data_IF_723236283012
#
_entry.id   IF_723236283012
#
_cell.length_a   1.000
_cell.length_b   1.000
_cell.length_c   1.000
_cell.angle_alpha   90.00
_cell.angle_beta   90.00
_cell.angle_gamma   90.00
#
_symmetry.space_group_name_H-M   'P 1'
#
loop_
_entity.id
_entity.type
_entity.pdbx_description
1 polymer ?
#
# COMPACT_ATOMS: atom_id res chain seq x y z
N UNK A 1 0.56 -23.39 -5.51
CA UNK A 1 -0.58 -23.06 -4.09
C UNK A 1 -0.83 -21.68 -4.50
N UNK A 2 -1.98 -21.33 -4.08
CA UNK A 2 -2.50 -19.91 -4.07
C UNK A 2 -1.56 -19.20 -2.85
N UNK A 3 -1.00 -18.06 -3.11
CA UNK A 3 -0.50 -17.22 -2.17
C UNK A 3 -0.86 -15.88 -2.05
N UNK A 4 -1.33 -15.25 -1.06
CA UNK A 4 -1.78 -13.86 -0.79
C UNK A 4 -0.62 -13.33 0.22
N UNK A 5 0.51 -11.65 -0.24
CA UNK A 5 1.37 -11.44 0.24
C UNK A 5 0.91 -10.03 0.41
N UNK A 6 1.15 -9.54 1.86
CA UNK A 6 1.44 -7.85 1.46
C UNK A 6 2.53 -7.82 2.65
N UNK A 7 3.52 -7.01 1.74
CA UNK A 7 5.09 -7.09 2.25
C UNK A 7 5.41 -5.54 2.97
N UNK A 8 4.44 -5.07 2.75
CA UNK A 8 4.70 -3.51 3.08
C UNK A 8 3.65 -2.89 4.54
N UNK A 9 4.47 -2.96 5.75
CA UNK A 9 3.62 -2.73 6.49
C UNK A 9 4.16 -1.99 8.13
N UNK A 10 3.70 -0.94 9.02
CA UNK A 10 5.04 -0.80 10.21
C UNK A 10 4.25 -1.27 11.04
N UNK A 11 5.41 -1.32 11.82
CA UNK A 11 5.33 -2.03 13.53
C UNK A 11 4.40 -0.69 14.38
N UNK A 12 4.54 -1.29 15.81
CA UNK A 12 4.45 -0.14 16.92
C UNK A 12 5.16 0.62 17.15
N UNK A 13 6.37 0.69 16.74
CA UNK A 13 7.95 1.48 16.91
C UNK A 13 7.70 2.74 15.92
N UNK A 14 6.61 2.66 14.66
CA UNK A 14 6.56 3.95 13.83
C UNK A 14 5.58 4.33 14.43
N UNK A 15 6.18 5.86 14.18
CA UNK A 15 4.92 6.77 14.34
C UNK A 15 3.21 7.09 13.71
N UNK A 16 2.64 7.19 14.34
CA UNK A 16 1.05 7.40 13.99
C UNK A 16 0.24 5.77 13.74
N UNK A 17 1.17 4.95 14.08
CA UNK A 17 1.04 3.43 14.05
C UNK A 17 0.18 2.59 15.26
N UNK A 18 -0.35 1.77 15.32
CA UNK A 18 -1.26 1.19 16.50
C UNK A 18 -0.26 0.87 17.41
N UNK A 19 -0.18 0.31 19.06
CA UNK A 19 0.50 -0.46 19.64
C UNK A 19 -0.05 -1.92 19.24
N UNK A 20 -1.26 -2.35 18.65
CA UNK A 20 -1.52 -3.65 18.21
C UNK A 20 -0.69 -4.16 16.87
N UNK A 21 0.03 -3.53 16.31
CA UNK A 21 0.85 -3.65 15.63
C UNK A 21 2.10 -4.01 15.86
N UNK A 22 1.91 -5.87 16.31
CA UNK A 22 2.85 -6.56 16.98
C UNK A 22 3.01 -8.45 16.78
N UNK A 23 3.38 -8.72 16.42
CA UNK A 23 3.67 -10.12 15.74
C UNK A 23 2.59 -10.90 15.31
N UNK A 24 1.77 -11.37 17.20
CA UNK A 24 1.22 -12.18 17.17
C UNK A 24 -0.67 -11.94 16.76
N UNK A 25 -0.80 -10.24 17.23
CA UNK A 25 -2.19 -10.00 16.75
C UNK A 25 -1.77 -9.60 15.38
N UNK A 26 -0.51 -9.41 14.85
CA UNK A 26 -0.28 -9.16 13.21
C UNK A 26 -1.08 -10.79 12.30
N UNK A 27 -0.40 -11.86 13.04
CA UNK A 27 -0.31 -13.39 12.66
C UNK A 27 -1.65 -13.36 12.54
N UNK A 28 -2.74 -13.18 13.63
CA UNK A 28 -4.06 -13.34 13.77
C UNK A 28 -4.73 -12.97 12.85
N UNK A 29 -4.56 -11.57 12.47
CA UNK A 29 -5.35 -11.10 11.81
C UNK A 29 -4.98 -11.23 10.13
N UNK A 30 -3.60 -11.26 9.93
CA UNK A 30 -3.38 -12.20 8.22
C UNK A 30 -3.83 -13.30 8.12
N UNK A 31 -4.21 -14.12 9.40
CA UNK A 31 -4.91 -15.13 9.04
C UNK A 31 -6.66 -14.75 8.48
N UNK A 32 -7.15 -13.90 9.68
CA UNK A 32 -8.75 -13.30 9.49
C UNK A 32 -8.86 -12.98 8.07
N UNK A 33 -8.01 -12.23 7.41
CA UNK A 33 -7.07 -11.86 6.28
C UNK A 33 -7.29 -12.61 4.88
N UNK A 34 -6.51 -13.70 5.44
CA UNK A 34 -6.48 -14.60 4.47
C UNK A 34 -5.30 -14.37 3.65
N UNK A 35 -4.03 -13.89 4.26
CA UNK A 35 -2.77 -13.54 4.09
C UNK A 35 -1.74 -14.57 4.36
N UNK A 36 -1.26 -15.03 3.49
CA UNK A 36 -0.53 -16.11 3.53
C UNK A 36 0.94 -15.56 3.85
N UNK A 37 1.81 -14.61 3.26
CA UNK A 37 2.77 -14.18 3.83
C UNK A 37 2.70 -12.42 4.18
N UNK A 38 3.20 -12.34 5.61
CA UNK A 38 3.22 -10.62 5.75
C UNK A 38 4.52 -10.79 5.77
N UNK A 39 4.87 -9.14 5.47
CA UNK A 39 5.64 -8.20 6.10
C UNK A 39 6.39 -8.25 6.86
N UNK A 40 7.29 -7.81 8.39
CA UNK A 40 7.41 -7.85 9.22
C UNK A 40 7.32 -6.39 9.37
N UNK A 41 7.68 -5.35 8.38
CA UNK A 41 8.03 -3.83 8.73
C UNK A 41 8.82 -3.74 9.46
N UNK A 42 9.84 -2.74 9.63
CA UNK A 42 10.34 -1.71 10.54
C UNK A 42 11.42 -2.58 10.37
N UNK A 43 12.22 -3.85 10.46
CA UNK A 43 13.30 -4.70 10.78
C UNK A 43 14.58 -3.72 11.12
N UNK A 44 14.90 -2.50 10.80
CA UNK A 44 15.62 -1.51 11.40
C UNK A 44 15.75 -1.18 12.73
N UNK A 45 14.64 -1.34 13.21
CA UNK A 45 14.33 -0.65 14.56
C UNK A 45 15.15 -1.59 15.38
N UNK A 46 15.84 -1.71 16.45
CA UNK A 46 16.64 -2.24 17.08
C UNK A 46 15.62 -2.98 18.17
N UNK A 47 14.76 -2.74 18.63
CA UNK A 47 13.84 -2.61 19.52
C UNK A 47 12.88 -3.72 19.01
N UNK A 48 12.00 -3.40 17.79
CA UNK A 48 11.34 -4.54 16.69
C UNK A 48 12.11 -5.72 16.26
N UNK A 49 13.58 -5.15 15.93
CA UNK A 49 14.30 -6.94 15.48
C UNK A 49 14.13 -7.60 16.65
N UNK A 50 14.76 -6.99 17.59
CA UNK A 50 15.09 -7.72 19.49
C UNK A 50 13.58 -8.62 19.24
N UNK A 51 12.41 -8.14 19.53
CA UNK A 51 11.13 -8.52 19.71
C UNK A 51 10.49 -9.57 18.33
N UNK A 52 11.09 -9.38 17.28
CA UNK A 52 11.21 -10.28 16.21
C UNK A 52 12.04 -11.99 16.42
N UNK A 53 12.62 -11.63 16.58
CA UNK A 53 13.72 -12.40 17.16
C UNK A 53 13.19 -13.31 18.56
N UNK A 54 12.73 -12.72 19.26
CA UNK A 54 12.17 -13.33 20.51
C UNK A 54 10.68 -14.52 20.04
N UNK A 55 9.92 -13.76 18.95
CA UNK A 55 8.51 -14.35 18.82
C UNK A 55 8.61 -14.87 17.59
N UNK A 56 9.47 -14.60 16.48
CA UNK A 56 9.48 -15.49 15.92
C UNK A 56 10.58 -16.56 15.80
N UNK A 57 10.48 -17.80 15.04
CA UNK A 57 11.20 -18.94 15.01
C UNK A 57 11.19 -19.32 12.73
N UNK A 58 12.61 -19.69 12.59
CA UNK A 58 11.79 -19.94 11.04
C UNK A 58 11.21 -20.95 10.62
N UNK A 59 10.51 -21.02 9.42
CA UNK A 59 10.08 -22.00 8.96
C UNK A 59 10.35 -22.50 7.36
N UNK A 60 9.98 -22.00 6.41
CA UNK A 60 10.36 -22.25 4.80
C UNK A 60 11.78 -21.23 5.07
N UNK A 61 12.78 -21.66 3.88
CA UNK A 61 13.89 -20.96 3.94
C UNK A 61 13.54 -19.44 3.37
N UNK A 62 13.89 -18.70 4.56
CA UNK A 62 13.69 -17.41 4.43
C UNK A 62 12.62 -16.72 4.43
N UNK A 63 11.79 -17.47 5.42
CA UNK A 63 10.16 -17.34 5.89
C UNK A 63 10.22 -17.82 7.41
N UNK A 64 9.36 -16.82 8.05
CA UNK A 64 9.03 -17.08 9.94
C UNK A 64 8.16 -17.45 9.81
N UNK A 65 7.69 -18.09 11.32
CA UNK A 65 6.52 -18.20 11.96
C UNK A 65 6.43 -17.86 13.29
N UNK A 66 5.35 -17.24 13.93
CA UNK A 66 5.06 -17.06 15.63
C UNK A 66 5.47 -18.52 16.36
N UNK A 67 6.34 -18.54 16.98
CA UNK A 67 6.76 -19.96 17.94
C UNK A 67 5.32 -20.26 18.51
N UNK A 68 5.46 -21.22 18.63
CA UNK A 68 4.13 -22.13 19.10
C UNK A 68 4.19 -21.90 20.50
N UNK A 69 4.79 -21.72 21.05
CA UNK A 69 4.85 -21.74 22.76
C UNK A 69 3.82 -20.46 23.03
N UNK A 70 4.11 -19.50 22.18
CA UNK A 70 3.52 -18.03 22.34
C UNK A 70 2.20 -17.98 21.64
N UNK A 71 2.17 -18.39 20.48
CA UNK A 71 0.38 -18.58 19.54
C UNK A 71 0.05 -19.72 19.84
N UNK A 72 -1.08 -20.13 20.89
CA UNK A 72 -2.22 -21.17 20.96
C UNK A 72 -2.79 -21.38 19.48
N UNK A 73 -2.20 -21.02 18.93
CA UNK A 73 -2.63 -21.30 17.09
C UNK A 73 -1.84 -21.56 16.03
N UNK A 74 -2.16 -22.90 15.55
CA UNK A 74 -1.19 -23.49 14.33
C UNK A 74 -1.77 -22.45 13.10
N UNK A 75 -0.62 -21.48 13.17
CA UNK A 75 -0.94 -20.33 12.47
C UNK A 75 -0.10 -20.50 10.71
N UNK A 76 -1.00 -20.38 10.28
CA UNK A 76 -0.57 -20.88 8.53
C UNK A 76 0.59 -19.55 8.01
N UNK A 77 0.32 -18.27 8.69
CA UNK A 77 0.77 -17.25 7.78
C UNK A 77 2.28 -17.31 8.34
N UNK A 78 3.10 -16.47 7.02
CA UNK A 78 4.50 -16.72 7.10
C UNK A 78 4.91 -14.84 7.27
N UNK A 79 5.63 -14.69 7.62
CA UNK A 79 6.24 -13.20 8.07
C UNK A 79 7.86 -13.41 7.16
N UNK A 80 7.86 -12.39 6.21
CA UNK A 80 9.19 -12.05 5.55
C UNK A 80 10.00 -10.51 6.15
N UNK A 81 10.98 -11.00 5.92
CA UNK A 81 11.49 -10.01 7.05
C UNK A 81 12.03 -8.39 6.02
N UNK A 82 11.43 -6.81 6.34
CA UNK A 82 10.85 -6.06 5.66
C UNK A 82 11.20 -4.94 6.26
N UNK A 83 11.45 -3.66 5.63
CA UNK A 83 11.48 -2.23 6.56
C UNK A 83 11.31 -1.63 5.49
N UNK A 84 10.59 -0.52 5.74
CA UNK A 84 10.41 1.05 4.63
C UNK A 84 11.71 1.72 5.26
N UNK A 85 12.50 2.27 4.73
CA UNK A 85 13.43 3.41 4.58
C UNK A 85 13.35 4.80 4.09
N UNK A 86 13.40 5.95 4.49
CA UNK A 86 12.87 6.83 4.19
C UNK A 86 14.36 7.84 3.94
N UNK A 87 14.65 7.85 2.15
CA UNK A 87 15.71 8.49 2.54
C UNK A 87 15.66 10.33 2.00
N UNK A 88 16.08 11.51 2.99
CA UNK A 88 15.55 12.75 2.60
C UNK A 88 17.17 12.93 2.38
N UNK A 89 17.16 14.00 1.40
CA UNK A 89 18.72 14.55 0.57
C UNK A 89 18.69 15.70 -0.31
N UNK A 90 19.70 16.20 -0.77
CA UNK A 90 19.41 17.34 -2.02
C UNK A 90 20.26 16.64 -3.11
N UNK A 91 19.42 16.92 -4.58
CA UNK A 91 20.43 16.13 -5.75
C UNK A 91 20.03 17.38 -6.83
N UNK A 92 21.15 17.81 -7.15
CA UNK A 92 20.52 18.61 -8.52
C UNK A 92 19.86 20.24 -8.23
N UNK A 93 20.14 20.41 -6.77
CA UNK A 93 19.38 21.71 -5.86
C UNK A 93 18.26 21.57 -5.60
N UNK A 94 17.64 20.40 -5.75
CA UNK A 94 16.35 20.36 -4.77
C UNK A 94 16.40 19.30 -3.69
N UNK A 95 15.97 19.07 -2.84
CA UNK A 95 15.40 18.23 -1.48
C UNK A 95 14.06 16.89 -2.36
N UNK A 96 14.85 15.96 -2.21
CA UNK A 96 14.43 15.03 -2.42
C UNK A 96 14.21 14.12 -1.39
N UNK A 97 12.43 13.40 -1.43
CA UNK A 97 12.31 12.64 -0.34
C UNK A 97 11.56 11.16 -1.07
N UNK A 98 12.53 9.87 -0.88
CA UNK A 98 12.23 8.50 -1.87
C UNK A 98 12.08 7.92 -0.36
N UNK A 99 10.77 6.86 -0.23
CA UNK A 99 10.50 6.11 0.37
C UNK A 99 11.07 4.52 -0.35
N UNK A 100 12.14 3.73 0.27
CA UNK A 100 12.63 2.10 -0.41
C UNK A 100 11.91 1.58 0.93
N UNK A 101 11.11 0.41 0.18
CA UNK A 101 10.85 -1.02 0.58
C UNK A 101 11.81 -2.27 0.23
N UNK A 102 12.21 -2.72 1.56
CA UNK A 102 13.41 -3.50 1.39
C UNK A 102 13.05 -4.52 2.13
N UNK A 103 13.20 -6.16 1.34
CA UNK A 103 13.28 -7.27 1.42
C UNK A 103 14.64 -8.19 1.98
N UNK A 104 14.92 -8.53 2.80
CA UNK A 104 15.42 -9.55 3.57
C UNK A 104 15.23 -10.68 3.50
N UNK A 105 16.67 -11.39 3.30
CA UNK A 105 16.79 -12.94 3.08
C UNK A 105 16.53 -14.07 4.79
N UNK A 106 17.25 -12.86 5.21
CA UNK A 106 17.26 -13.44 6.97
C UNK A 106 17.78 -12.44 8.11
N UNK A 107 18.28 -12.85 8.97
CA UNK A 107 18.42 -11.70 9.95
C UNK A 107 19.48 -11.54 10.27
N UNK A 108 21.07 -12.55 9.59
CA UNK A 108 21.70 -11.91 9.30
C UNK A 108 22.22 -11.02 8.54
N UNK A 109 21.54 -10.54 7.04
CA UNK A 109 21.56 -9.85 6.14
C UNK A 109 20.78 -8.76 7.34
N UNK A 110 19.67 -8.56 7.78
CA UNK A 110 19.37 -7.56 8.62
C UNK A 110 20.14 -6.70 9.76
N UNK A 111 20.75 -7.98 10.34
CA UNK A 111 22.02 -7.14 11.41
C UNK A 111 23.15 -6.44 10.53
N UNK A 112 23.34 -7.12 9.44
CA UNK A 112 25.01 -6.21 8.55
C UNK A 112 23.90 -4.71 7.64
N UNK A 113 23.32 -4.77 7.15
CA UNK A 113 23.03 -3.97 7.49
C UNK A 113 22.35 -2.58 8.43
N UNK A 114 21.81 -3.16 9.62
CA UNK A 114 21.63 -2.35 10.71
C UNK A 114 22.59 -1.35 11.64
N UNK A 115 24.08 -2.61 11.17
CA UNK A 115 25.04 -2.41 11.65
C UNK A 115 26.02 -1.49 10.98
N UNK A 116 25.89 -1.22 9.81
CA UNK A 116 26.31 -0.11 8.58
C UNK A 116 25.38 0.99 8.86
N UNK A 117 24.11 1.17 9.12
CA UNK A 117 23.60 2.24 8.75
C UNK A 117 23.45 3.12 10.40
N UNK A 118 23.38 2.03 11.34
CA UNK A 118 23.84 2.41 12.84
C UNK A 118 24.78 3.88 13.14
N UNK A 119 25.81 3.58 11.89
CA UNK A 119 27.30 4.24 11.95
C UNK A 119 27.12 6.08 11.85
N UNK A 120 25.73 6.07 10.92
CA UNK A 120 25.60 7.59 10.65
C UNK A 120 24.39 7.73 10.85
N UNK A 121 23.13 6.82 11.05
CA UNK A 121 22.08 7.06 11.44
C UNK A 121 21.22 6.84 12.87
N UNK A 122 19.86 7.77 12.87
CA UNK A 122 19.46 7.07 13.99
C UNK A 122 18.41 6.07 13.94
N UNK A 123 18.43 4.86 14.14
CA UNK A 123 17.88 3.73 13.72
C UNK A 123 16.41 3.46 14.81
N UNK A 124 16.47 4.10 16.50
CA UNK A 124 15.86 3.95 17.47
C UNK A 124 14.94 5.12 17.46
N UNK A 125 15.06 6.30 16.11
CA UNK A 125 13.76 6.79 16.55
C UNK A 125 12.73 7.19 15.96
N UNK A 126 12.54 5.96 15.28
CA UNK A 126 11.01 5.40 14.14
C UNK A 126 11.23 4.41 13.88
N UNK A 127 10.56 3.45 13.89
CA UNK A 127 10.57 2.15 12.87
C UNK A 127 10.77 2.09 11.47
N UNK A 128 10.53 3.20 10.81
CA UNK A 128 10.57 3.76 9.83
C UNK A 128 11.56 4.88 9.70
N UNK A 129 12.78 5.07 9.80
CA UNK A 129 13.95 5.84 10.19
C UNK A 129 14.01 7.26 9.02
N UNK A 130 14.53 8.17 9.37
CA UNK A 130 14.75 8.89 8.30
C UNK A 130 16.45 9.13 7.91
N UNK A 131 16.70 8.57 7.33
CA UNK A 131 18.38 8.84 6.68
C UNK A 131 18.53 10.26 5.94
N UNK A 132 19.56 10.62 6.31
CA UNK A 132 20.30 11.70 4.97
C UNK A 132 21.07 11.03 4.31
N UNK A 133 20.48 10.52 3.53
CA UNK A 133 21.07 9.59 2.67
C UNK A 133 20.79 9.36 0.76
N UNK A 134 21.24 9.09 0.03
CA UNK A 134 20.74 9.42 -1.32
C UNK A 134 20.34 8.06 -1.56
N UNK A 135 19.05 8.05 -2.34
CA UNK A 135 18.07 6.57 -2.84
C UNK A 135 19.19 5.28 -3.13
N UNK A 136 20.20 6.09 -4.37
CA UNK A 136 21.33 5.60 -4.93
C UNK A 136 22.51 4.67 -3.98
N UNK A 137 22.93 5.91 -3.27
CA UNK A 137 23.51 5.06 -2.06
C UNK A 137 23.41 4.55 -1.27
N UNK A 138 21.74 4.26 -0.65
CA UNK A 138 21.46 3.54 -0.10
C UNK A 138 20.94 2.38 -0.51
N UNK A 139 20.47 2.04 -1.44
CA UNK A 139 20.65 0.80 -2.33
C UNK A 139 21.67 0.45 -2.73
N UNK A 140 22.61 1.17 -3.28
CA UNK A 140 24.13 0.25 -3.24
C UNK A 140 24.88 -0.28 -2.20
N UNK A 141 24.70 0.11 -0.78
CA UNK A 141 24.97 0.03 0.70
C UNK A 141 24.31 -1.21 0.97
N UNK A 142 22.60 -2.16 0.99
CA UNK A 142 22.47 -2.53 1.08
C UNK A 142 22.67 -3.81 -0.22
N UNK A 143 22.13 -3.61 -1.32
CA UNK A 143 23.22 -5.09 -2.41
C UNK A 143 24.22 -4.99 -1.71
N UNK A 144 25.54 -4.28 -1.97
CA UNK A 144 26.43 -5.03 -1.43
C UNK A 144 27.03 -5.66 -0.31
N UNK A 145 26.05 -5.57 0.42
CA UNK A 145 25.97 -5.98 1.65
C UNK A 145 25.22 -7.13 1.73
N UNK A 146 24.16 -7.85 0.90
CA UNK A 146 23.51 -8.84 0.31
C UNK A 146 22.86 -8.30 -0.56
N UNK A 147 23.18 -9.41 -1.55
CA UNK A 147 22.77 -9.06 -3.19
C UNK A 147 21.56 -9.75 -3.26
N UNK A 148 21.01 -10.67 -2.11
CA UNK A 148 19.72 -11.18 -2.44
C UNK A 148 18.08 -10.45 -1.91
N UNK A 149 18.78 -8.97 -1.01
CA UNK A 149 17.64 -8.36 -0.36
C UNK A 149 17.16 -7.84 -1.94
N UNK A 150 15.88 -7.38 -1.78
CA UNK A 150 14.89 -6.94 -2.86
C UNK A 150 15.12 -5.51 -2.38
N UNK A 151 15.06 -4.39 -3.53
CA UNK A 151 14.69 -2.91 -3.46
C UNK A 151 13.43 -2.66 -4.20
N UNK A 152 12.48 -1.78 -3.61
CA UNK A 152 11.63 -1.31 -4.58
C UNK A 152 11.31 -0.32 -4.09
N UNK A 153 10.84 1.18 -5.00
CA UNK A 153 10.48 2.14 -4.40
C UNK A 153 8.90 1.95 -4.14
N UNK A 154 8.72 2.55 -2.38
CA UNK A 154 7.39 2.41 -2.03
C UNK A 154 6.64 3.74 -2.48
N UNK A 155 5.45 3.43 -2.64
CA UNK A 155 4.08 4.09 -3.56
C UNK A 155 4.13 5.11 -4.17
N UNK A 156 4.95 4.81 -5.08
CA UNK A 156 5.14 5.56 -6.16
C UNK A 156 5.09 7.23 -6.64
N UNK A 157 4.14 7.24 -6.31
CA UNK A 157 3.40 8.27 -6.63
C UNK A 157 2.73 8.79 -6.16
N UNK A 158 3.00 9.31 -4.44
CA UNK A 158 2.46 10.13 -3.51
C UNK A 158 3.07 11.19 -4.02
N UNK A 159 2.61 12.44 -3.65
CA UNK A 159 3.46 13.78 -3.82
C UNK A 159 4.63 14.31 -3.11
N UNK A 160 4.74 13.91 -2.13
CA UNK A 160 5.88 13.47 -1.00
C UNK A 160 6.74 12.05 -0.99
N UNK A 161 7.72 11.65 -0.50
CA UNK A 161 8.39 10.30 -0.24
C UNK A 161 8.09 9.56 -1.39
N UNK A 162 8.20 9.48 -2.30
CA UNK A 162 8.02 8.78 -3.25
C UNK A 162 9.06 9.41 -5.01
N UNK A 163 8.86 8.18 -5.58
CA UNK A 163 9.92 7.89 -7.00
C UNK A 163 9.95 8.98 -7.61
N UNK A 164 8.22 9.42 -7.98
CA UNK A 164 7.80 10.32 -8.79
C UNK A 164 6.51 11.32 -8.73
N UNK A 165 6.90 11.48 -7.26
CA UNK A 165 6.04 12.29 -6.57
C UNK A 165 6.07 13.77 -7.20
N UNK A 166 5.27 14.58 -7.00
CA UNK A 166 5.08 16.00 -7.77
C UNK A 166 6.45 16.66 -6.91
N UNK A 167 6.02 16.55 -5.88
CA UNK A 167 7.15 17.44 -4.85
C UNK A 167 8.04 17.10 -4.91
N UNK A 168 8.14 16.08 -4.37
CA UNK A 168 10.08 15.52 -4.30
C UNK A 168 10.67 14.38 -5.07
N UNK A 169 9.80 14.15 -5.96
CA UNK A 169 10.63 13.00 -6.71
C UNK A 169 11.57 13.35 -7.60
N UNK A 170 11.16 12.30 -8.76
CA UNK A 170 12.08 12.49 -10.22
C UNK A 170 11.15 12.22 -11.26
N UNK A 171 11.59 12.61 -12.43
CA UNK A 171 11.01 11.89 -13.70
C UNK A 171 11.35 10.97 -14.16
N UNK A 172 12.26 10.13 -14.30
CA UNK A 172 12.57 8.88 -14.64
C UNK A 172 13.73 8.34 -13.48
N UNK A 173 13.24 6.73 -13.73
CA UNK A 173 14.25 5.88 -12.91
C UNK A 173 15.36 6.41 -12.84
N UNK A 174 16.18 6.40 -13.51
CA UNK A 174 17.41 6.71 -14.16
C UNK A 174 18.32 7.72 -13.16
N UNK A 175 17.47 8.59 -13.07
CA UNK A 175 17.56 10.08 -12.15
C UNK A 175 18.01 9.94 -10.95
N UNK A 176 16.91 8.89 -10.10
CA UNK A 176 17.23 8.42 -8.88
C UNK A 176 18.32 7.08 -8.28
N UNK A 177 18.26 6.42 -9.40
CA UNK A 177 19.19 5.22 -9.12
C UNK A 177 20.10 4.99 -10.21
N UNK A 178 20.42 5.85 -10.75
CA UNK A 178 21.88 5.54 -12.13
C UNK A 178 22.29 4.67 -12.30
N UNK A 179 23.22 4.41 -12.20
CA UNK A 179 23.66 2.64 -12.59
C UNK A 179 22.97 1.46 -11.82
N UNK A 180 22.40 1.72 -10.70
CA UNK A 180 21.42 0.59 -9.89
C UNK A 180 20.35 0.46 -10.95
N UNK A 181 19.58 1.27 -11.55
CA UNK A 181 18.40 1.41 -12.32
C UNK A 181 17.83 0.11 -12.41
N UNK A 182 18.45 -0.55 -13.32
CA UNK A 182 18.34 -2.08 -13.89
C UNK A 182 18.35 -3.41 -12.76
N UNK A 183 18.70 -2.97 -11.63
CA UNK A 183 18.75 -3.31 -10.50
C UNK A 183 17.05 -3.06 -9.80
N UNK A 184 16.49 -2.22 -9.79
CA UNK A 184 15.22 -1.78 -9.26
C UNK A 184 14.23 -2.67 -10.15
N UNK A 185 13.92 -3.85 -9.96
CA UNK A 185 13.04 -4.96 -10.41
C UNK A 185 11.53 -4.51 -10.56
N UNK A 186 11.10 -4.28 -9.64
CA UNK A 186 9.40 -3.91 -9.07
C UNK A 186 9.17 -2.27 -8.43
N UNK A 187 8.25 -2.53 -8.73
CA UNK A 187 8.01 -0.38 -8.13
C UNK A 187 6.35 -1.13 -7.09
N UNK A 188 5.94 0.17 -6.03
CA UNK A 188 4.92 -0.50 -5.65
C UNK A 188 3.98 0.24 -6.17
N UNK A 189 2.85 0.27 -6.26
CA UNK A 189 1.22 1.00 -6.97
C UNK A 189 1.45 1.92 -5.45
N UNK A 190 0.95 1.66 -4.43
CA UNK A 190 0.34 2.08 -2.99
C UNK A 190 -0.79 2.77 -3.20
N UNK A 191 -1.50 3.43 -2.24
CA UNK A 191 -2.93 3.56 -2.40
C UNK A 191 -3.10 4.70 -3.45
N UNK A 192 -2.49 5.12 -4.10
CA UNK A 192 -2.54 6.44 -4.37
C UNK A 192 -2.80 6.45 -6.30
N UNK A 193 -2.19 5.32 -6.50
CA UNK A 193 -2.38 4.45 -8.07
C UNK A 193 -2.67 3.20 -8.40
N UNK A 194 -3.18 2.90 -9.47
CA UNK A 194 -2.79 1.45 -9.86
C UNK A 194 -2.31 0.99 -10.86
N UNK A 195 -2.33 -0.06 -11.18
CA UNK A 195 -1.85 -1.16 -12.30
C UNK A 195 -2.13 0.34 -14.02
N UNK A 196 -2.92 0.66 -14.12
CA UNK A 196 -3.19 1.04 -15.17
C UNK A 196 -2.65 2.38 -15.45
N UNK A 197 -2.58 3.37 -14.19
CA UNK A 197 -1.64 4.44 -14.58
C UNK A 197 -0.45 4.46 -14.22
N UNK A 198 -0.29 3.54 -14.14
CA UNK A 198 1.47 3.24 -13.92
C UNK A 198 1.64 2.44 -15.54
N UNK A 199 0.74 2.14 -16.25
CA UNK A 199 1.16 1.39 -17.53
C UNK A 199 1.41 2.33 -18.67
N UNK A 200 1.30 3.72 -18.25
CA UNK A 200 1.40 5.08 -19.26
C UNK A 200 2.66 5.53 -19.26
N UNK A 201 3.34 4.76 -18.40
CA UNK A 201 5.15 5.09 -18.82
C UNK A 201 5.65 3.92 -19.20
N UNK A 202 6.85 3.93 -20.22
CA UNK A 202 7.01 3.23 -21.08
C UNK A 202 8.28 2.46 -19.57
N UNK A 203 8.98 3.59 -19.39
CA UNK A 203 9.85 2.92 -18.08
C UNK A 203 10.01 1.79 -17.19
N UNK A 204 8.13 2.02 -16.75
CA UNK A 204 7.72 0.68 -16.23
C UNK A 204 7.12 -0.74 -16.72
N UNK A 205 7.59 -0.74 -18.12
CA UNK A 205 7.21 -2.22 -18.91
C UNK A 205 7.59 -2.76 -18.58
N UNK A 206 8.99 -3.17 -18.29
CA UNK A 206 10.29 -4.32 -18.13
C UNK A 206 10.12 -4.41 -16.34
N UNK A 207 9.46 -3.84 -15.43
CA UNK A 207 9.53 -3.76 -14.01
C UNK A 207 8.26 -4.67 -13.58
N UNK A 208 8.23 -5.11 -12.33
CA UNK A 208 6.87 -5.86 -11.69
C UNK A 208 6.07 -4.34 -11.09
N UNK A 209 4.80 -4.67 -11.06
CA UNK A 209 4.41 -3.85 -10.36
C UNK A 209 3.60 -4.40 -9.47
N UNK A 210 4.00 -4.68 -7.74
CA UNK A 210 3.70 -4.96 -6.50
C UNK A 210 2.84 -4.12 -5.74
N UNK A 211 1.90 -4.46 -4.92
CA UNK A 211 1.04 -3.50 -4.40
C UNK A 211 0.98 -4.16 -2.93
N UNK A 212 0.52 -3.26 -2.14
CA UNK A 212 1.18 -3.47 -0.28
C UNK A 212 0.25 -2.55 0.24
N UNK A 213 -0.63 -2.85 1.07
CA UNK A 213 -1.37 -2.27 2.37
C UNK A 213 -0.28 -1.09 2.61
N UNK A 214 0.37 -0.76 3.17
CA UNK A 214 0.99 0.51 3.98
C UNK A 214 0.31 0.25 5.12
N UNK A 215 -0.09 -0.83 6.01
CA UNK A 215 -1.04 -0.69 7.08
C UNK A 215 -0.28 -0.02 8.18
N UNK A 216 -0.57 0.57 9.09
CA UNK A 216 -0.72 1.49 10.41
C UNK A 216 -1.38 0.76 11.24
N UNK A 217 -2.18 0.22 11.09
CA UNK A 217 -3.21 -0.80 11.89
C UNK A 217 -4.00 -2.06 11.53
N UNK A 218 -3.77 -2.82 12.39
CA UNK A 218 -4.36 -4.39 12.11
C UNK A 218 -5.09 -4.56 11.19
N UNK A 219 -6.39 -3.78 11.21
CA UNK A 219 -7.66 -4.12 10.42
C UNK A 219 -7.27 -3.54 8.98
N UNK A 220 -6.07 -3.15 8.84
CA UNK A 220 -5.79 -2.87 7.32
C UNK A 220 -4.69 -3.30 6.71
N UNK A 221 -4.98 -4.28 7.29
CA UNK A 221 -3.82 -5.34 6.43
C UNK A 221 -4.42 -5.57 5.46
N UNK A 222 -3.76 -5.98 3.96
CA UNK A 222 -4.18 -6.48 2.92
C UNK A 222 -5.39 -5.92 2.37
N UNK A 223 -5.48 -4.71 2.26
CA UNK A 223 -6.42 -3.21 1.82
C UNK A 223 -5.75 -3.32 0.59
N UNK A 224 -4.26 -3.68 -0.04
CA UNK A 224 -3.88 -4.24 -0.88
C UNK A 224 -3.05 -5.35 -1.19
N UNK A 225 -2.53 -5.95 -1.91
CA UNK A 225 -1.73 -7.36 -1.74
C UNK A 225 -1.25 -7.49 -3.42
N UNK A 226 -0.80 -9.05 -3.14
CA UNK A 226 0.37 -9.81 -4.07
C UNK A 226 -0.41 -11.09 -4.18
N UNK A 227 -0.78 -11.99 -5.74
CA UNK A 227 -1.71 -12.77 -5.25
C UNK A 227 -0.79 -13.74 -6.54
N UNK A 228 -0.14 -14.81 -5.83
CA UNK A 228 0.95 -15.75 -6.42
C UNK A 228 0.70 -17.01 -6.55
N UNK A 229 0.82 -17.64 -7.43
CA UNK A 229 0.77 -19.55 -7.79
C UNK A 229 2.21 -19.58 -7.36
N UNK A 230 2.60 -19.94 -6.22
CA UNK A 230 3.87 -20.94 -6.57
C UNK A 230 3.48 -22.05 -6.13
N UNK A 231 5.25 -23.17 -6.64
CA UNK A 231 4.85 -24.29 -6.41
C UNK A 231 5.87 -24.36 -4.74
N UNK A 232 6.78 -23.95 -4.66
CA UNK A 232 7.63 -23.78 -3.02
C UNK A 232 7.20 -22.34 -2.53
N UNK A 233 7.16 -22.65 -0.92
CA UNK A 233 6.70 -20.71 -0.28
C UNK A 233 8.20 -20.81 0.08
N UNK A 234 8.81 -19.98 -0.52
CA UNK A 234 10.31 -19.61 0.04
C UNK A 234 10.51 -18.26 -0.46
N UNK A 235 11.76 -17.39 0.50
CA UNK A 235 12.35 -16.13 -0.08
C UNK A 235 12.34 -15.80 -1.38
N UNK A 236 13.28 -17.24 -1.65
CA UNK A 236 14.28 -16.70 -2.84
C UNK A 236 12.73 -17.36 -4.08
N UNK A 237 11.72 -18.27 -3.99
CA UNK A 237 10.69 -18.16 -5.10
C UNK A 237 10.07 -16.77 -5.19
N UNK A 238 9.41 -16.24 -3.79
CA UNK A 238 8.82 -15.15 -4.41
C UNK A 238 9.69 -14.07 -4.66
N UNK A 239 11.03 -13.70 -4.31
CA UNK A 239 11.75 -12.65 -5.01
C UNK A 239 12.22 -12.82 -6.16
N UNK A 240 12.26 -14.40 -6.95
CA UNK A 240 12.80 -14.99 -8.10
C UNK A 240 11.22 -14.20 -8.89
N UNK A 241 10.09 -14.63 -8.62
CA UNK A 241 8.79 -14.23 -9.25
C UNK A 241 8.63 -12.83 -9.85
N UNK A 242 9.12 -12.08 -8.42
CA UNK A 242 9.08 -10.73 -8.58
C UNK A 242 10.35 -10.07 -9.42
N UNK A 243 11.65 -10.81 -9.65
CA UNK A 243 12.54 -10.04 -9.97
C UNK A 243 12.65 -10.32 -11.43
N UNK A 244 12.01 -11.68 -12.07
CA UNK A 244 11.79 -12.64 -13.44
C UNK A 244 10.80 -11.96 -13.82
N UNK A 245 9.42 -10.59 -12.92
CA UNK A 245 8.37 -10.30 -13.52
C UNK A 245 7.60 -11.84 -14.30
N UNK A 246 7.91 -13.05 -13.54
CA UNK A 246 7.06 -14.08 -13.97
C UNK A 246 5.36 -13.95 -14.10
N UNK A 247 4.80 -14.42 -15.33
CA UNK A 247 3.52 -13.64 -15.44
C UNK A 247 2.40 -15.06 -15.49
N UNK A 248 3.40 -16.07 -15.22
CA UNK A 248 2.53 -17.51 -14.84
C UNK A 248 2.56 -17.80 -13.09
N UNK A 249 3.56 -17.42 -12.59
CA UNK A 249 3.47 -17.28 -11.22
C UNK A 249 2.67 -16.24 -9.98
N UNK A 250 3.07 -14.73 -11.11
CA UNK A 250 2.88 -13.90 -10.26
C UNK A 250 1.00 -13.33 -11.11
N UNK A 251 -0.46 -13.95 -10.73
CA UNK A 251 -1.56 -14.17 -10.81
C UNK A 251 -2.18 -12.72 -11.01
N UNK A 252 -2.20 -11.70 -9.52
CA UNK A 252 -2.82 -10.37 -10.09
C UNK A 252 -2.41 -9.69 -8.42
N UNK A 253 -2.40 -8.26 -8.45
CA UNK A 253 -2.37 -7.39 -7.67
C UNK A 253 -4.16 -7.28 -7.19
N UNK A 254 -4.11 -7.00 -6.02
CA UNK A 254 -4.95 -6.55 -5.24
C UNK A 254 -4.82 -5.12 -5.02
N UNK A 255 -5.66 -4.13 -5.95
CA UNK A 255 -5.35 -2.80 -5.23
C UNK A 255 -7.09 -2.19 -5.02
N UNK A 256 -6.42 -0.97 -3.74
CA UNK A 256 -7.17 0.08 -3.59
C UNK A 256 -7.98 1.32 -4.69
N UNK A 257 -9.02 1.95 -4.65
CA UNK A 257 -9.16 2.53 -5.76
C UNK A 257 -8.80 4.10 -5.43
N UNK A 258 -8.12 4.28 -6.77
CA UNK A 258 -6.68 5.54 -6.30
C UNK A 258 -7.64 6.93 -5.88
N UNK A 259 -9.24 6.67 -6.44
CA UNK A 259 -10.01 8.31 -6.55
C UNK A 259 -10.40 8.10 -4.74
N UNK A 260 -9.60 7.16 -3.92
CA UNK A 260 -10.39 7.63 -2.40
C UNK A 260 -8.69 8.54 -1.99
N UNK A 261 -7.95 8.28 -2.46
CA UNK A 261 -6.70 9.40 -2.23
C UNK A 261 -6.61 10.80 -2.20
N UNK A 262 -6.35 11.25 -0.67
CA UNK A 262 -6.55 12.33 -0.42
C UNK A 262 -6.03 13.63 -1.66
N UNK A 263 -4.89 13.08 -2.18
CA UNK A 263 -4.77 13.83 -3.87
C UNK A 263 -4.72 13.12 -5.40
N UNK A 264 -5.77 12.50 -5.13
CA UNK A 264 -5.66 11.90 -6.49
C UNK A 264 -5.87 13.11 -7.61
N UNK A 265 -7.10 13.91 -7.30
CA UNK A 265 -7.27 15.02 -8.68
C UNK A 265 -6.62 16.47 -7.94
N UNK A 266 -6.46 16.88 -8.99
CA UNK A 266 -5.91 18.29 -8.40
C UNK A 266 -6.94 19.19 -7.82
N UNK A 267 -6.81 20.26 -6.70
CA UNK A 267 -7.42 21.09 -6.20
C UNK A 267 -7.05 22.11 -5.73
N UNK A 268 -8.03 23.02 -4.91
CA UNK A 268 -7.93 23.65 -3.87
C UNK A 268 -8.56 23.88 -2.78
N UNK A 269 -8.33 23.04 -1.56
CA UNK A 269 -9.34 22.47 -0.48
C UNK A 269 -10.25 23.98 -0.12
N UNK A 270 -9.70 25.01 0.89
CA UNK A 270 -10.45 26.27 0.73
C UNK A 270 -11.18 27.00 0.13
N UNK A 271 -11.11 26.31 -1.47
CA UNK A 271 -12.56 27.16 -2.26
C UNK A 271 -13.28 25.80 -2.62
N UNK A 272 -13.03 24.49 -2.55
CA UNK A 272 -13.93 23.39 -2.54
C UNK A 272 -13.78 23.35 -4.03
N UNK A 273 -12.25 23.49 -4.65
CA UNK A 273 -12.65 22.90 -5.98
C UNK A 273 -11.16 21.97 -6.20
N UNK A 274 -12.65 20.49 -6.99
CA UNK A 274 -11.55 19.71 -7.42
C UNK A 274 -11.83 19.73 -9.01
N UNK A 275 -10.03 19.49 -9.82
CA UNK A 275 -10.46 19.54 -11.24
C UNK A 275 -9.79 18.37 -11.72
N UNK A 276 -10.01 17.44 -12.73
CA UNK A 276 -9.55 17.05 -13.33
C UNK A 276 -8.15 17.38 -14.15
N UNK A 277 -7.07 16.72 -14.31
CA UNK A 277 -5.70 16.79 -15.45
C UNK A 277 -6.64 17.84 -16.35
N UNK A 278 -7.22 17.73 -16.85
CA UNK A 278 -7.51 18.19 -18.16
C UNK A 278 -8.22 19.43 -18.11
N UNK A 279 -9.15 19.72 -16.80
CA UNK A 279 -10.01 20.84 -16.44
C UNK A 279 -8.77 21.43 -15.64
N UNK A 280 -7.84 21.04 -15.27
CA UNK A 280 -6.26 21.74 -14.60
C UNK A 280 -5.92 22.64 -16.19
N UNK A 281 -4.96 22.34 -16.46
CA UNK A 281 -5.13 22.58 -18.22
C UNK A 281 -5.78 23.71 -18.45
N UNK A 282 -6.94 23.66 -18.40
CA UNK A 282 -8.12 25.11 -18.68
C UNK A 282 -7.65 26.12 -18.06
N UNK A 283 -7.22 25.67 -16.83
CA UNK A 283 -7.05 26.85 -15.85
C UNK A 283 -5.65 27.41 -15.64
N UNK A 284 -4.56 27.01 -16.45
CA UNK A 284 -3.38 27.38 -16.33
C UNK A 284 -2.83 26.93 -14.89
N UNK A 285 -2.91 25.67 -14.21
CA UNK A 285 -2.88 25.38 -13.19
C UNK A 285 -3.61 26.41 -11.94
N UNK A 286 -3.97 27.60 -12.30
CA UNK A 286 -4.83 28.73 -11.17
C UNK A 286 -6.16 27.97 -10.61
N UNK A 287 -6.47 28.20 -9.48
CA UNK A 287 -8.11 28.47 -9.01
C UNK A 287 -8.64 29.19 -9.14
N UNK A 288 -9.63 29.02 -9.96
CA UNK A 288 -10.71 29.72 -10.62
C UNK A 288 -11.73 30.83 -9.84
N UNK A 289 -11.36 30.23 -8.44
CA UNK A 289 -12.22 31.09 -7.36
C UNK A 289 -11.43 32.12 -6.57
N UNK A 290 -10.25 31.72 -6.70
CA UNK A 290 -8.93 32.54 -5.73
C UNK A 290 -8.05 33.27 -6.26
N UNK A 291 -7.71 32.40 -7.61
CA UNK A 291 -6.64 33.24 -8.16
C UNK A 291 -5.35 31.81 -7.61
N UNK A 292 -4.61 31.34 -6.66
CA UNK A 292 -3.73 30.93 -6.13
C UNK A 292 -3.60 29.92 -6.91
N UNK A 293 -2.62 29.62 -6.85
CA UNK A 293 -1.78 27.88 -7.69
C UNK A 293 -2.71 26.83 -6.94
N UNK A 294 -3.17 25.70 -7.80
CA UNK A 294 -3.81 24.77 -7.42
C UNK A 294 -2.65 23.79 -6.39
N UNK A 295 -2.98 22.49 -5.59
CA UNK A 295 -2.87 21.79 -5.50
C UNK A 295 -2.75 20.57 -6.66
N UNK A 296 -1.24 19.96 -6.98
CA UNK A 296 -1.51 19.25 -8.47
C UNK A 296 -1.57 17.51 -7.77
N UNK A 297 -2.34 17.32 -8.49
CA UNK A 297 -2.76 15.42 -7.94
C UNK A 297 -2.26 14.90 -8.72
N UNK A 298 -2.05 13.21 -8.00
CA UNK A 298 -1.57 12.08 -8.54
C UNK A 298 -2.13 11.95 -10.13
N UNK A 299 -3.06 12.30 -10.77
CA UNK A 299 -3.06 11.79 -11.92
C UNK A 299 -2.69 12.37 -12.69
N UNK A 300 -2.76 13.71 -12.33
CA UNK A 300 -1.82 14.92 -12.91
C UNK A 300 -0.50 14.71 -13.33
N UNK A 301 0.17 14.37 -12.38
CA UNK A 301 1.35 13.87 -12.12
C UNK A 301 1.75 12.70 -13.25
N UNK A 302 0.91 11.87 -13.06
CA UNK A 302 0.69 10.62 -13.90
C UNK A 302 0.92 11.10 -15.54
N UNK A 303 -0.25 11.83 -15.70
CA UNK A 303 -0.57 12.55 -17.57
C UNK A 303 0.66 12.93 -17.76
N UNK A 304 1.50 13.91 -16.98
CA UNK A 304 2.63 14.94 -17.23
C UNK A 304 3.90 14.17 -17.47
N UNK A 305 4.07 12.89 -16.76
CA UNK A 305 5.02 11.52 -17.22
C UNK A 305 4.49 10.95 -18.38
N UNK A 306 3.46 10.39 -18.65
CA UNK A 306 2.75 9.38 -19.95
C UNK A 306 3.54 9.80 -20.83
N UNK A 307 4.22 8.32 -21.35
CA UNK A 307 4.62 8.63 -22.49
C UNK A 307 4.44 7.51 -23.51
N UNK A 308 3.08 6.78 -23.22
CA UNK A 308 2.32 5.30 -23.75
C UNK A 308 1.14 5.34 -23.62
N UNK A 309 0.01 4.99 -24.57
CA UNK A 309 -1.40 4.31 -24.28
C UNK A 309 -1.46 2.97 -23.23
N UNK A 310 -2.01 3.34 -22.39
CA UNK A 310 -2.37 1.56 -21.64
C UNK A 310 -2.41 0.55 -22.73
N UNK A 311 -1.72 -0.66 -22.35
CA UNK A 311 -1.67 -1.48 -23.13
C UNK A 311 -1.55 -2.36 -21.59
N UNK A 312 -2.78 -3.23 -21.31
CA UNK A 312 -2.90 -4.46 -20.62
C UNK A 312 -2.41 -6.03 -21.07
N UNK A 313 -1.89 -5.83 -23.00
CA UNK A 313 -1.81 -7.16 -23.28
C UNK A 313 -0.10 -7.37 -22.78
N UNK A 314 -0.16 -8.61 -22.13
CA UNK A 314 0.99 -9.33 -21.65
C UNK A 314 1.65 -8.41 -20.31
N UNK A 315 1.02 -8.13 -19.25
CA UNK A 315 0.77 -7.68 -18.18
C UNK A 315 -0.05 -8.22 -17.06
N UNK A 316 0.66 -8.75 -15.92
CA UNK A 316 -0.09 -8.78 -14.55
C UNK A 316 -1.26 -8.44 -14.37
N UNK A 317 -2.46 -8.74 -14.33
CA UNK A 317 -3.97 -8.47 -14.48
C UNK A 317 -3.66 -7.80 -12.82
N UNK A 318 -4.99 -6.86 -12.35
CA UNK A 318 -5.27 -6.48 -11.23
C UNK A 318 -6.91 -6.88 -10.59
N UNK A 319 -7.32 -6.19 -9.41
CA UNK A 319 -8.51 -6.43 -8.98
C UNK A 319 -8.56 -5.32 -7.77
N UNK A 320 -9.14 -4.12 -8.50
CA UNK A 320 -9.48 -3.31 -7.47
C UNK A 320 -10.55 -3.49 -6.50
N UNK A 321 -10.41 -3.30 -5.40
CA UNK A 321 -11.55 -4.17 -4.31
C UNK A 321 -11.93 -2.89 -2.80
N UNK A 322 -12.81 -3.06 -2.27
CA UNK A 322 -13.46 -2.36 -0.78
C UNK A 322 -13.12 -3.32 0.09
N UNK A 323 -12.38 -3.01 1.01
CA UNK A 323 -12.32 -3.60 2.42
C UNK A 323 -13.70 -4.11 2.88
N UNK A 324 -13.71 -5.45 3.21
CA UNK A 324 -15.01 -5.75 3.86
C UNK A 324 -15.76 -4.93 5.32
N UNK A 325 -15.15 -4.31 6.09
CA UNK A 325 -15.48 -3.47 6.65
C UNK A 325 -16.06 -2.13 6.19
N UNK A 326 -15.45 -1.80 5.10
CA UNK A 326 -15.95 -0.53 4.33
C UNK A 326 -17.39 -1.09 3.80
N UNK A 327 -17.40 -2.06 2.70
CA UNK A 327 -18.73 -2.48 2.69
C UNK A 327 -19.81 -2.67 3.36
N UNK A 328 -19.78 -3.09 4.70
CA UNK A 328 -20.88 -3.69 5.94
C UNK A 328 -20.91 -1.98 5.88
N UNK A 329 -19.46 -0.97 6.49
CA UNK A 329 -20.08 0.32 6.71
C UNK A 329 -20.81 1.10 5.99
N UNK A 330 -21.04 0.85 4.41
CA UNK A 330 -21.39 1.67 3.52
C UNK A 330 -22.88 1.47 3.73
N UNK A 331 -23.36 -0.24 3.47
CA UNK A 331 -24.09 -1.00 3.51
C UNK A 331 -25.46 -0.51 4.64
N UNK A 332 -24.78 -0.24 6.03
CA UNK A 332 -25.17 -0.09 7.23
C UNK A 332 -25.70 1.40 7.59
N UNK A 333 -24.94 2.10 6.63
CA UNK A 333 -24.84 3.86 6.97
C UNK A 333 -24.51 3.82 7.98
N UNK A 334 -23.27 3.63 8.45
CA UNK A 334 -22.54 3.96 9.74
C UNK A 334 -21.25 3.94 9.54
N UNK A 335 -20.51 4.28 10.59
CA UNK A 335 -18.82 4.59 10.61
C UNK A 335 -18.26 3.34 10.59
N UNK A 336 -17.24 3.17 10.26
CA UNK A 336 -16.31 2.24 9.98
C UNK A 336 -15.64 1.12 11.17
N UNK A 337 -15.52 2.43 12.23
CA UNK A 337 -15.35 1.99 13.60
C UNK A 337 -16.46 1.61 14.50
N UNK A 338 -17.92 1.45 13.98
CA UNK A 338 -18.97 1.40 14.78
C UNK A 338 -19.11 0.14 14.85
N UNK A 339 -19.47 -0.27 16.19
CA UNK A 339 -19.65 -1.72 17.14
C UNK A 339 -20.17 -3.06 16.17
N UNK A 340 -21.16 -2.06 15.59
CA UNK A 340 -21.92 -2.67 14.28
C UNK A 340 -21.39 -3.50 12.91
N UNK A 341 -20.66 -2.42 12.69
CA UNK A 341 -19.52 -2.79 12.09
C UNK A 341 -18.08 -4.15 12.16
N UNK A 342 -17.72 -3.93 13.75
CA UNK A 342 -16.94 -4.87 13.97
C UNK A 342 -17.77 -5.87 14.10
N UNK A 343 -18.50 -6.07 14.92
CA UNK A 343 -19.84 -7.53 14.91
C UNK A 343 -20.00 -8.19 13.91
N UNK A 344 -20.69 -7.28 12.99
CA UNK A 344 -20.77 -8.32 11.77
C UNK A 344 -19.67 -8.89 10.41
N UNK A 345 -18.55 -8.02 10.96
CA UNK A 345 -17.14 -8.27 10.25
C UNK A 345 -16.51 -9.61 10.80
N UNK A 346 -16.60 -9.64 12.23
CA UNK A 346 -16.09 -10.98 12.83
C UNK A 346 -17.36 -11.72 12.50
N UNK A 347 -18.40 -11.81 12.60
CA UNK A 347 -18.99 -13.09 12.41
C UNK A 347 -19.11 -13.71 10.70
N UNK A 348 -18.65 -12.73 10.18
CA UNK A 348 -18.54 -13.64 8.11
C UNK A 348 -17.12 -14.13 8.56
N UNK A 349 -16.11 -13.09 8.75
CA UNK A 349 -14.43 -13.67 8.86
C UNK A 349 -14.06 -14.56 9.87
N UNK A 350 -15.05 -15.65 10.51
CA UNK A 350 -15.43 -16.14 11.66
C UNK A 350 -15.49 -18.01 10.60
N UNK A 351 -16.02 -17.93 10.29
CA UNK A 351 -16.56 -19.12 8.51
C UNK A 351 -15.38 -18.62 7.23
N UNK A 352 -15.39 -17.83 6.99
CA UNK A 352 -14.57 -17.60 5.89
C UNK A 352 -12.85 -16.84 6.04
N UNK A 353 -11.97 -16.47 5.62
CA UNK A 353 -11.07 -15.19 5.52
C UNK A 353 -11.76 -14.21 4.80
N UNK A 354 -11.15 -12.98 4.60
CA UNK A 354 -11.59 -11.89 3.94
C UNK A 354 -11.98 -11.92 2.49
N UNK A 355 -10.32 -12.20 2.02
CA UNK A 355 -10.23 -12.18 0.74
C UNK A 355 -10.79 -13.52 0.07
N UNK A 356 -11.19 -14.30 0.86
CA UNK A 356 -11.91 -15.42 0.35
C UNK A 356 -13.43 -15.38 0.01
N UNK A 357 -13.93 -13.85 0.87
CA UNK A 357 -15.35 -13.28 1.21
C UNK A 357 -15.24 -12.75 0.05
N UNK A 358 -14.36 -12.14 -0.14
CA UNK A 358 -14.24 -10.84 -1.27
C UNK A 358 -14.30 -11.21 -2.72
N UNK A 359 -13.29 -12.40 -3.12
CA UNK A 359 -12.55 -12.81 -4.42
C UNK A 359 -13.21 -14.12 -4.58
N UNK A 360 -13.69 -14.88 -3.67
CA UNK A 360 -13.68 -16.67 -4.29
C UNK A 360 -14.89 -17.19 -3.88
N UNK A 361 -15.52 -17.03 -2.74
CA UNK A 361 -17.26 -17.84 -2.77
C UNK A 361 -17.84 -16.81 -3.94
N UNK A 362 -19.00 -18.08 -3.84
CA UNK A 362 -19.95 -18.01 -4.81
C UNK A 362 -21.34 -17.19 -4.38
N UNK A 363 -21.86 -16.32 -5.53
CA UNK A 363 -23.33 -15.38 -5.41
C UNK A 363 -24.02 -16.19 -4.11
N UNK A 364 -23.92 -17.02 -4.35
CA UNK A 364 -24.88 -18.27 -3.35
C UNK A 364 -24.54 -18.09 -2.20
N UNK A 365 -23.63 -18.53 -2.06
CA UNK A 365 -22.48 -18.88 -0.77
C UNK A 365 -22.90 -17.42 0.11
N UNK A 366 -22.71 -16.09 -0.83
CA UNK A 366 -22.67 -15.04 0.05
C UNK A 366 -24.09 -14.93 0.42
N UNK A 367 -24.88 -15.24 -0.36
CA UNK A 367 -26.37 -14.96 0.20
C UNK A 367 -26.77 -15.98 1.17
N UNK A 368 -26.26 -16.63 1.19
CA UNK A 368 -26.24 -17.43 2.52
C UNK A 368 -25.42 -17.18 3.81
N UNK A 369 -24.32 -16.61 3.55
CA UNK A 369 -23.83 -16.10 4.59
C UNK A 369 -23.91 -14.53 5.00
N UNK A 370 -23.95 -13.44 4.58
CA UNK A 370 -24.49 -12.32 4.95
C UNK A 370 -25.94 -11.81 4.33
N UNK A 371 -25.49 -10.29 4.94
CA UNK A 371 -27.22 -9.98 4.42
C UNK A 371 -27.33 -10.22 3.20
N UNK A 372 -28.67 -9.79 2.75
CA UNK A 372 -28.80 -9.81 1.15
C UNK A 372 -27.60 -8.36 0.52
N UNK A 373 -27.96 -7.29 1.49
CA UNK A 373 -27.43 -5.72 0.91
C UNK A 373 -26.11 -6.49 1.07
N UNK A 374 -25.27 -6.00 2.12
CA UNK A 374 -23.93 -6.68 2.45
C UNK A 374 -23.63 -7.83 0.59
N UNK A 375 -24.09 -8.95 0.78
CA UNK A 375 -23.55 -9.96 -0.21
C UNK A 375 -23.91 -9.21 -2.03
N UNK A 376 -25.02 -8.17 -1.90
CA UNK A 376 -24.80 -7.57 -2.81
C UNK A 376 -23.93 -6.96 -3.32
N UNK A 377 -23.57 -6.06 -2.53
CA UNK A 377 -22.64 -4.72 -2.10
C UNK A 377 -21.01 -5.60 -2.99
N UNK A 378 -20.34 -6.70 -2.14
CA UNK A 378 -19.46 -7.70 -2.26
C UNK A 378 -19.47 -7.69 -3.73
N UNK A 379 -20.45 -8.47 -4.34
CA UNK A 379 -21.06 -8.58 -5.77
C UNK A 379 -20.41 -7.59 -6.70
N UNK A 380 -21.07 -6.45 -6.64
CA UNK A 380 -20.93 -5.19 -7.27
C UNK A 380 -19.33 -4.79 -6.79
N UNK A 381 -18.86 -4.79 -6.02
CA UNK A 381 -17.72 -4.67 -5.54
C UNK A 381 -16.40 -4.86 -7.05
N UNK A 382 -16.76 -6.37 -6.50
CA UNK A 382 -16.13 -7.69 -7.52
C UNK A 382 -16.22 -7.13 -9.30
N UNK A 383 -17.38 -6.46 -9.60
CA UNK A 383 -17.47 -6.36 -11.07
C UNK A 383 -17.28 -4.79 -10.93
N UNK A 384 -16.68 -3.86 -10.60
CA UNK A 384 -16.34 -2.52 -10.55
C UNK A 384 -17.60 -1.66 -10.64
N UNK A 385 -18.74 -1.74 -10.02
CA UNK A 385 -20.28 -1.37 -10.05
C UNK A 385 -20.41 -0.13 -8.86
N UNK A 386 -19.26 0.51 -8.79
CA UNK A 386 -19.15 1.42 -7.24
C UNK A 386 -19.19 2.47 -7.98
N UNK A 387 -20.00 3.78 -6.86
CA UNK A 387 -19.68 4.97 -7.47
C UNK A 387 -18.16 5.89 -6.72
N UNK A 388 -17.83 6.19 -7.20
CA UNK A 388 -16.59 6.64 -6.93
C UNK A 388 -16.53 8.75 -6.98
N UNK A 389 -16.00 9.36 -6.33
CA UNK A 389 -15.80 10.41 -6.07
C UNK A 389 -14.38 10.87 -5.46
N UNK A 390 -13.70 11.70 -6.74
CA UNK A 390 -11.85 11.85 -6.75
C UNK A 390 -11.57 12.55 -5.44
N UNK A 391 -10.58 11.97 -4.28
CA UNK A 391 -10.20 12.98 -3.35
C UNK A 391 -9.37 13.96 -3.94
N UNK A 392 -8.59 15.33 -3.37
CA UNK A 392 -8.16 16.18 -3.69
C UNK A 392 -7.81 17.28 -2.67
N UNK A 393 -6.92 17.83 -3.12
CA UNK A 393 -5.80 18.44 -1.83
C UNK A 393 -6.07 18.53 -0.29
N UNK A 394 -6.09 17.24 -0.21
CA UNK A 394 -6.21 16.97 1.23
C UNK A 394 -7.14 16.38 1.57
N UNK A 395 -8.33 16.20 1.09
CA UNK A 395 -9.66 15.77 1.08
C UNK A 395 -10.02 14.00 0.44
N UNK A 396 -10.18 13.48 1.59
CA UNK A 396 -10.45 12.34 0.98
C UNK A 396 -11.80 11.67 0.35
N UNK A 397 -11.54 11.13 -0.91
CA UNK A 397 -12.32 10.72 -1.74
C UNK A 397 -13.52 9.77 -1.48
N UNK A 398 -14.61 9.30 -2.25
CA UNK A 398 -15.60 8.40 -1.63
C UNK A 398 -15.81 7.47 -2.62
N UNK A 399 -15.63 5.80 -2.21
CA UNK A 399 -16.00 4.90 -2.46
C UNK A 399 -17.05 3.92 -2.17
N UNK A 400 -18.29 4.01 -2.78
CA UNK A 400 -19.64 3.54 -2.55
C UNK A 400 -20.06 2.60 -3.36
N UNK A 401 -20.69 0.70 -2.45
CA UNK A 401 -21.61 -0.25 -3.30
C UNK A 401 -23.01 0.74 -2.90
N UNK A 402 -23.29 1.52 -2.62
CA UNK A 402 -24.63 1.92 -2.50
C UNK A 402 -24.79 3.53 -3.04
N UNK A 403 -23.95 3.95 -3.20
CA UNK A 403 -24.24 5.29 -3.73
C UNK A 403 -24.23 6.54 -2.75
N UNK A 404 -25.00 5.76 -1.30
CA UNK A 404 -25.52 6.61 -0.69
C UNK A 404 -24.60 7.80 0.12
N UNK A 405 -22.90 7.50 0.20
CA UNK A 405 -22.16 8.41 0.57
C UNK A 405 -21.56 9.71 0.10
N UNK A 406 -21.86 9.91 -1.17
CA UNK A 406 -21.82 10.94 -2.04
C UNK A 406 -22.65 11.49 -1.41
N UNK A 407 -24.36 11.32 -1.06
CA UNK A 407 -25.35 13.03 -1.23
C UNK A 407 -25.10 13.01 0.80
N UNK A 408 -24.29 12.25 1.43
CA UNK A 408 -23.63 12.59 2.93
C UNK A 408 -22.44 13.54 2.51
N UNK A 409 -21.40 13.32 1.81
CA UNK A 409 -20.25 13.85 2.06
C UNK A 409 -20.75 15.82 1.94
N UNK A 410 -21.01 15.62 0.62
CA UNK A 410 -21.19 16.59 0.45
C UNK A 410 -22.29 17.82 1.40
N UNK A 411 -22.92 17.24 2.12
CA UNK A 411 -23.88 17.66 3.35
C UNK A 411 -23.16 17.79 4.66
N UNK A 412 -22.05 16.68 4.87
CA UNK A 412 -21.18 17.26 6.06
C UNK A 412 -20.00 18.34 6.15
N UNK A 413 -19.39 18.60 4.90
CA UNK A 413 -18.73 19.01 4.43
C UNK A 413 -19.13 20.76 4.52
N UNK A 414 -20.99 20.82 4.24
CA UNK A 414 -21.72 22.11 4.53
C UNK A 414 -21.80 21.90 5.65
N UNK A 415 -21.74 21.25 6.33
CA UNK A 415 -21.87 21.46 7.95
C UNK A 415 -20.98 22.00 8.71
N UNK A 416 -19.91 21.45 8.59
CA UNK A 416 -18.55 22.02 9.54
C UNK A 416 -18.13 23.48 9.16
N UNK A 417 -18.68 23.86 7.70
CA UNK A 417 -18.31 25.30 7.33
C UNK A 417 -19.71 26.02 7.90
N UNK A 418 -20.64 25.90 8.33
CA UNK A 418 -21.29 26.46 9.23
C UNK A 418 -20.98 26.43 10.91
N UNK A 419 -20.36 25.97 11.56
CA UNK A 419 -19.94 25.46 12.54
C UNK A 419 -18.17 26.49 12.68
N UNK A 420 -17.78 26.68 11.63
CA UNK A 420 -15.98 27.48 11.76
C UNK A 420 -16.54 29.16 11.85
N UNK A 421 -17.66 29.32 11.22
CA UNK A 421 -17.80 30.51 10.93
C UNK A 421 -18.81 31.38 12.35
N UNK A 422 -18.81 30.38 13.18
CA UNK A 422 -18.85 31.14 14.67
C UNK A 422 -17.83 31.24 15.88
N UNK A 423 -16.65 31.66 15.21
CA UNK A 423 -15.97 32.15 16.12
C UNK A 423 -14.45 32.92 15.53
#
# INVERSE_FOLDING_TARGET
MKIICDFHIHSKYSRAVSQGMEPITLSNWAERKGITVLGTGDFTHPGWLKELKEKLEPAENGLFRPKSQISNLKSQTRFILTAELSCIYTKNGRTRKIHLLVLAPDFQAVEKINAQLSWSFNLVSDGRPILGIDAHNLAKLILETDERCLIIPAHIWTPWFSLFGSASGFDTIEECFEELSPQIYAFETGLSSDPEMNWRLSQLNNKTIISNSDAHSPSKLGREANVFDLDNLTYDEITRVIKENDKDKFKYTVEFYPEEGKYHFDGHRKCEISLSPEETKKHHNICPVCHRPLTIGVLNRVESLADQEINAEGRVPFKSLIPLEEIVSDVFSVGVKSKRVEEEYLRLTEIYPEFEILLDISERELNSLANPQIAKGIMDAREGRVTRVPGYDGVFGIISVTGKKEAKGRTEIKKEKQQIGLF
#
